data_IF_121210891181
#
_entry.id   IF_121210891181
#
_cell.length_a   1.000
_cell.length_b   1.000
_cell.length_c   1.000
_cell.angle_alpha   90.00
_cell.angle_beta   90.00
_cell.angle_gamma   90.00
#
_symmetry.space_group_name_H-M   'P 1'
#
loop_
_entity.id
_entity.type
_entity.pdbx_description
1 polymer ?
#
# COMPACT_ATOMS: atom_id res chain seq x y z
N UNK A 1 5.56 12.07 4.75
CA UNK A 1 5.13 10.64 5.03
C UNK A 1 5.65 9.71 3.98
N UNK A 2 5.31 10.00 2.50
CA UNK A 2 5.94 9.18 1.89
C UNK A 2 7.40 9.07 2.24
N UNK A 3 8.57 9.92 2.22
CA UNK A 3 9.82 10.00 2.47
C UNK A 3 9.92 9.08 3.63
N UNK A 4 8.74 8.96 4.72
CA UNK A 4 9.51 8.47 5.90
C UNK A 4 9.08 7.00 5.62
N UNK A 5 7.74 6.51 5.00
CA UNK A 5 7.66 5.39 4.61
C UNK A 5 8.55 4.68 3.94
N UNK A 6 9.20 5.19 3.37
CA UNK A 6 10.20 5.08 1.81
C UNK A 6 11.62 4.42 3.17
N UNK A 7 12.22 5.09 3.87
CA UNK A 7 13.17 4.93 4.97
C UNK A 7 12.80 3.61 5.75
N UNK A 8 11.49 3.47 6.10
CA UNK A 8 11.27 2.23 6.62
C UNK A 8 10.85 1.27 5.99
N UNK A 9 10.92 1.09 4.59
CA UNK A 9 11.24 0.05 3.45
C UNK A 9 12.09 -0.38 3.30
N UNK A 10 13.10 0.60 3.26
CA UNK A 10 14.54 0.24 3.01
C UNK A 10 15.66 -0.12 4.35
N UNK A 11 14.91 0.16 5.80
CA UNK A 11 15.60 -0.56 7.05
C UNK A 11 14.98 -1.87 6.81
N UNK A 12 13.53 -1.90 6.30
CA UNK A 12 13.02 -3.33 6.44
C UNK A 12 13.65 -4.69 5.20
N UNK A 13 14.13 -3.94 4.13
CA UNK A 13 15.19 -4.34 3.28
C UNK A 13 16.42 -4.42 3.77
N UNK A 14 17.23 -3.90 4.57
CA UNK A 14 18.61 -3.76 4.97
C UNK A 14 18.59 -4.95 6.08
N UNK A 15 17.37 -5.22 6.86
CA UNK A 15 17.50 -6.85 7.70
C UNK A 15 17.18 -7.91 7.02
N UNK A 16 16.73 -7.90 5.25
CA UNK A 16 16.38 -8.95 4.77
C UNK A 16 14.70 -9.27 4.83
N UNK A 17 14.16 -8.34 5.64
CA UNK A 17 12.43 -8.65 5.64
C UNK A 17 12.34 -7.62 4.54
N UNK A 18 12.29 -7.56 3.33
CA UNK A 18 11.63 -6.51 2.15
C UNK A 18 10.49 -6.87 2.05
N UNK A 19 9.70 -5.74 1.61
CA UNK A 19 8.05 -5.99 2.19
C UNK A 19 8.19 -5.73 -0.09
N UNK A 20 6.87 -6.19 -0.11
CA UNK A 20 6.60 -6.39 -1.91
C UNK A 20 6.13 -5.62 -2.13
N UNK A 21 5.87 -4.95 -3.32
CA UNK A 21 5.28 -3.95 -3.75
C UNK A 21 4.05 -3.64 -3.70
N UNK A 22 3.41 -4.98 -3.31
CA UNK A 22 1.47 -4.91 -3.14
C UNK A 22 1.42 -4.26 -1.85
N UNK A 23 2.36 -4.75 -0.77
CA UNK A 23 2.08 -4.18 0.56
C UNK A 23 2.16 -3.28 0.57
N UNK A 24 3.64 -2.88 0.04
CA UNK A 24 4.12 -1.25 0.03
C UNK A 24 3.06 -0.12 -0.35
N UNK A 25 2.50 -0.70 -1.51
CA UNK A 25 1.69 0.27 -2.24
C UNK A 25 0.30 0.67 -1.16
N UNK A 26 -0.66 -0.94 -0.73
CA UNK A 26 -1.53 -0.41 0.08
C UNK A 26 -1.16 0.33 1.46
N UNK A 27 -0.24 -0.50 1.96
CA UNK A 27 0.07 0.66 3.34
C UNK A 27 0.17 1.96 3.31
N UNK A 28 1.12 2.28 2.04
CA UNK A 28 1.16 3.77 1.56
C UNK A 28 -0.34 4.48 1.53
N UNK A 29 -1.32 3.95 0.31
CA UNK A 29 -2.58 4.83 0.32
C UNK A 29 -3.48 4.69 1.82
N UNK A 30 -2.73 3.37 2.74
CA UNK A 30 -3.74 3.25 3.75
C UNK A 30 -2.89 4.92 4.89
N UNK A 31 -1.64 5.37 4.86
CA UNK A 31 -1.37 6.10 5.65
C UNK A 31 -1.36 7.97 5.27
N UNK A 32 -1.83 8.04 3.77
CA UNK A 32 -2.27 9.09 3.44
C UNK A 32 -3.05 10.33 4.12
N UNK A 33 -4.41 9.65 4.89
CA UNK A 33 -5.08 10.02 5.63
C UNK A 33 -6.13 10.79 4.64
N UNK A 34 -7.35 11.22 5.76
CA UNK A 34 -8.86 11.08 5.19
C UNK A 34 -8.89 11.87 4.07
N UNK A 35 -8.11 13.32 3.73
CA UNK A 35 -8.24 14.14 2.45
C UNK A 35 -7.84 13.49 1.16
N UNK A 36 -7.01 12.05 1.54
CA UNK A 36 -6.53 11.41 0.14
C UNK A 36 -8.00 10.12 -0.21
N UNK A 37 -9.19 10.09 0.97
CA UNK A 37 -10.07 8.83 0.76
C UNK A 37 -10.69 8.32 -0.18
N UNK A 38 -10.90 9.66 -1.47
CA UNK A 38 -11.37 9.26 -2.83
C UNK A 38 -10.13 8.66 -3.73
N UNK A 39 -8.75 9.03 -3.43
CA UNK A 39 -7.85 8.33 -4.43
C UNK A 39 -7.60 7.18 -3.65
N UNK A 40 -7.62 7.03 -2.33
CA UNK A 40 -7.08 5.70 -1.60
C UNK A 40 -8.21 4.65 -2.78
N UNK A 41 -9.50 4.44 -2.50
CA UNK A 41 -10.43 3.97 -3.02
C UNK A 41 -10.41 3.78 -4.29
N UNK A 42 -10.30 4.67 -5.07
CA UNK A 42 -9.69 4.79 -6.26
C UNK A 42 -8.50 3.26 -7.25
N UNK A 43 -7.51 3.75 -5.79
CA UNK A 43 -6.15 2.80 -6.41
C UNK A 43 -6.11 1.40 -5.45
N UNK A 44 -7.20 0.82 -4.54
CA UNK A 44 -7.75 -0.23 -4.20
C UNK A 44 -8.58 -1.00 -5.04
N UNK A 45 -9.35 -0.31 -5.65
CA UNK A 45 -10.21 -1.38 -6.68
C UNK A 45 -9.49 -2.17 -7.72
N UNK A 46 -9.58 -2.98 -7.92
CA UNK A 46 -9.89 -3.96 -9.31
C UNK A 46 -11.26 -3.70 -10.16
N UNK A 47 -11.36 -3.78 -11.22
CA UNK A 47 -12.58 -4.26 -11.93
C UNK A 47 -12.71 -5.35 -10.85
N UNK A 48 -14.15 -5.68 -10.14
CA UNK A 48 -14.03 -6.62 -9.25
C UNK A 48 -14.02 -7.63 -9.58
N UNK A 49 -13.54 -9.17 -9.84
CA UNK A 49 -14.11 -10.41 -9.80
C UNK A 49 -14.80 -10.56 -7.85
N UNK A 50 -15.53 -10.90 -8.00
CA UNK A 50 -16.50 -10.96 -7.12
C UNK A 50 -15.64 -12.52 -6.12
N UNK A 51 -15.75 -12.67 -4.86
CA UNK A 51 -15.19 -13.72 -3.90
C UNK A 51 -15.89 -14.93 -4.63
N UNK A 52 -17.19 -14.96 -5.50
CA UNK A 52 -17.81 -15.90 -5.84
C UNK A 52 -16.96 -16.96 -7.06
N UNK A 53 -15.85 -16.44 -7.21
CA UNK A 53 -15.23 -17.20 -8.46
C UNK A 53 -13.69 -18.36 -7.52
N UNK A 54 -14.35 -18.60 -6.42
CA UNK A 54 -13.57 -19.74 -5.85
C UNK A 54 -14.86 -20.71 -5.39
#
# INVERSE_FOLDING_TARGET
>A
YVAKFKDICDDLAAIGKSVGDKHKTFWLLQGLGKGYKPFVMAMLKPPVPSYKEL
#
